data_IF_043437472973
#
_entry.id   IF_043437472973
#
_cell.length_a   1.000
_cell.length_b   1.000
_cell.length_c   1.000
_cell.angle_alpha   90.00
_cell.angle_beta   90.00
_cell.angle_gamma   90.00
#
_symmetry.space_group_name_H-M   'P 1'
#
loop_
_entity.id
_entity.type
_entity.pdbx_description
1 polymer ?
#
# COMPACT_ATOMS: atom_id res chain seq x y z
N UNK A 1 -1.12 -61.61 -16.38
CA UNK A 1 -1.26 -60.70 -17.01
C UNK A 1 -2.03 -59.72 -17.25
N UNK A 2 -3.07 -59.50 -16.02
CA UNK A 2 -4.01 -58.92 -15.84
C UNK A 2 -3.99 -57.93 -14.74
N UNK A 3 -3.02 -57.63 -14.17
CA UNK A 3 -2.92 -57.14 -12.66
C UNK A 3 -2.48 -55.61 -12.97
N UNK A 4 -0.80 -55.53 -14.14
CA UNK A 4 -0.52 -54.14 -13.86
C UNK A 4 -0.98 -53.32 -15.25
N UNK A 5 -2.12 -53.59 -15.55
CA UNK A 5 -2.84 -52.47 -16.46
C UNK A 5 -3.89 -52.25 -15.69
N UNK A 6 -4.64 -52.97 -14.71
CA UNK A 6 -5.70 -51.92 -13.79
C UNK A 6 -4.88 -51.30 -12.88
N UNK A 7 -3.67 -51.48 -12.38
CA UNK A 7 -2.97 -50.26 -11.54
C UNK A 7 -2.41 -49.24 -12.15
N UNK A 8 -1.89 -49.31 -13.68
CA UNK A 8 -1.38 -48.06 -14.49
C UNK A 8 -2.72 -47.10 -14.83
N UNK A 9 -3.72 -47.65 -15.10
CA UNK A 9 -5.13 -46.73 -15.06
C UNK A 9 -5.83 -46.04 -13.80
N UNK A 10 -5.53 -46.85 -12.89
CA UNK A 10 -5.68 -46.06 -11.23
C UNK A 10 -4.91 -44.93 -11.81
N UNK A 11 -3.71 -45.25 -11.38
CA UNK A 11 -2.43 -44.42 -11.22
C UNK A 11 -2.27 -42.98 -11.96
N UNK A 12 -3.32 -43.48 -13.80
CA UNK A 12 -3.68 -42.29 -14.71
C UNK A 12 -5.02 -41.03 -13.95
N UNK A 13 -5.56 -41.78 -13.46
CA UNK A 13 -6.57 -41.27 -12.85
C UNK A 13 -6.44 -40.49 -11.76
N UNK A 14 -5.47 -40.65 -11.25
CA UNK A 14 -5.07 -40.11 -9.74
C UNK A 14 -4.40 -38.85 -10.41
N UNK A 15 -4.07 -38.70 -11.68
CA UNK A 15 -2.64 -37.40 -12.08
C UNK A 15 -3.46 -35.81 -12.33
N UNK A 16 -4.97 -35.97 -12.56
CA UNK A 16 -6.14 -35.12 -13.13
C UNK A 16 -6.71 -34.59 -11.74
N UNK A 17 -6.66 -35.06 -10.83
CA UNK A 17 -7.33 -34.66 -9.59
C UNK A 17 -6.94 -33.68 -8.85
N UNK A 18 -5.06 -32.91 -9.30
CA UNK A 18 -4.82 -32.05 -8.28
C UNK A 18 -4.59 -30.87 -9.57
N UNK A 19 -4.88 -30.60 -11.20
CA UNK A 19 -4.63 -29.63 -11.44
C UNK A 19 -5.92 -28.10 -11.38
N UNK A 20 -5.67 -27.52 -10.92
CA UNK A 20 -6.38 -26.66 -10.35
C UNK A 20 -7.74 -26.34 -11.47
N UNK A 21 -8.76 -26.60 -10.77
CA UNK A 21 -10.10 -26.07 -11.46
C UNK A 21 -9.86 -24.34 -11.91
N UNK A 22 -9.86 -24.21 -13.50
CA UNK A 22 -10.05 -23.54 -14.27
C UNK A 22 -11.16 -22.18 -13.75
N UNK A 23 -10.80 -21.25 -13.37
CA UNK A 23 -12.02 -20.30 -13.27
C UNK A 23 -12.78 -19.81 -14.22
N UNK A 24 -14.08 -19.66 -13.72
CA UNK A 24 -15.21 -19.40 -14.66
C UNK A 24 -15.27 -18.09 -15.27
N UNK A 25 -15.35 -17.29 -15.90
CA UNK A 25 -15.78 -15.95 -16.23
C UNK A 25 -15.92 -15.39 -15.28
N UNK A 26 -17.06 -15.73 -14.42
CA UNK A 26 -18.02 -14.79 -13.38
C UNK A 26 -16.74 -14.75 -12.62
N UNK A 27 -15.73 -15.65 -12.28
CA UNK A 27 -15.03 -15.84 -11.14
C UNK A 27 -14.04 -14.50 -11.48
N UNK A 28 -13.35 -14.67 -12.99
CA UNK A 28 -12.18 -14.18 -13.33
C UNK A 28 -13.00 -12.55 -13.35
N UNK A 29 -13.76 -12.26 -13.65
CA UNK A 29 -14.25 -10.68 -13.51
C UNK A 29 -14.82 -10.06 -12.39
N UNK A 30 -15.28 -11.05 -11.15
CA UNK A 30 -15.13 -10.99 -9.36
C UNK A 30 -13.46 -10.02 -9.34
N UNK A 31 -13.15 -11.15 -9.62
CA UNK A 31 -11.24 -11.06 -9.00
C UNK A 31 -10.63 -9.88 -9.48
N UNK A 32 -10.95 -9.56 -10.94
CA UNK A 32 -10.85 -8.37 -11.49
C UNK A 32 -11.19 -7.19 -11.27
N UNK A 33 -12.78 -7.09 -10.86
CA UNK A 33 -12.98 -5.78 -10.10
C UNK A 33 -12.80 -5.51 -8.52
N UNK A 34 -12.18 -6.53 -8.37
CA UNK A 34 -11.05 -6.07 -6.97
C UNK A 34 -10.17 -6.02 -6.97
N UNK A 35 -9.09 -6.17 -8.11
CA UNK A 35 -7.82 -5.55 -8.79
C UNK A 35 -8.52 -4.15 -9.05
N UNK A 36 -9.23 -3.81 -10.00
CA UNK A 36 -9.93 -2.52 -10.49
C UNK A 36 -10.18 -1.42 -9.58
N UNK A 37 -10.42 -2.19 -8.16
CA UNK A 37 -11.24 -1.43 -6.30
C UNK A 37 -9.51 -1.09 -6.03
N UNK A 38 -8.61 -2.17 -6.00
CA UNK A 38 -7.28 -1.67 -5.20
C UNK A 38 -6.76 -0.50 -5.73
N UNK A 39 -6.60 -0.75 -7.54
CA UNK A 39 -5.83 0.29 -8.19
C UNK A 39 -6.47 1.57 -8.32
N UNK A 40 -8.07 1.68 -8.29
CA UNK A 40 -8.27 2.60 -7.81
C UNK A 40 -8.00 3.79 -6.42
N UNK A 41 -8.30 2.85 -5.41
CA UNK A 41 -8.22 2.95 -3.91
C UNK A 41 -6.72 3.56 -3.55
N UNK A 42 -5.62 3.24 -4.04
CA UNK A 42 -4.56 3.42 -4.13
C UNK A 42 -3.50 4.25 -5.10
N UNK A 43 -4.23 4.53 -5.91
CA UNK A 43 -4.26 5.56 -6.63
C UNK A 43 -4.49 6.48 -6.03
N UNK A 44 -5.88 6.84 -5.65
CA UNK A 44 -6.14 8.13 -4.66
C UNK A 44 -5.44 8.48 -3.14
N UNK A 45 -4.75 7.47 -2.94
CA UNK A 45 -3.73 7.33 -1.92
C UNK A 45 -2.43 8.01 -2.22
N UNK A 46 -1.88 7.58 -3.62
CA UNK A 46 -0.62 7.90 -3.41
C UNK A 46 -0.13 8.77 -4.69
N UNK A 47 -1.59 9.64 -4.67
CA UNK A 47 -1.60 10.95 -6.15
C UNK A 47 -1.18 12.32 -5.14
N UNK A 48 -1.46 12.49 -3.45
CA UNK A 48 -0.37 13.58 -3.39
C UNK A 48 0.33 13.40 -3.73
N UNK A 49 1.72 12.71 -3.64
CA UNK A 49 2.93 12.86 -3.87
C UNK A 49 3.61 13.75 -4.67
N UNK A 50 2.42 13.22 -5.99
CA UNK A 50 2.66 13.87 -7.39
C UNK A 50 1.98 15.49 -7.01
N UNK A 51 1.46 15.86 -6.07
CA UNK A 51 0.13 16.61 -6.27
C UNK A 51 0.83 18.43 -4.87
N UNK A 52 1.97 17.60 -4.14
CA UNK A 52 1.97 18.19 -2.98
C UNK A 52 2.09 20.05 -3.30
N UNK A 53 2.93 20.57 -3.83
CA UNK A 53 3.26 21.56 -4.34
C UNK A 53 2.35 22.25 -5.64
N UNK A 54 1.24 22.09 -5.97
CA UNK A 54 0.41 22.61 -6.29
C UNK A 54 -0.79 22.53 -5.49
N UNK A 55 -0.98 21.85 -5.04
CA UNK A 55 -1.91 21.75 -3.43
C UNK A 55 -1.85 23.04 -2.22
N UNK A 56 -0.66 22.97 -2.04
CA UNK A 56 -0.11 23.99 -1.33
C UNK A 56 0.04 25.41 -1.78
N UNK A 57 0.47 25.50 -3.33
CA UNK A 57 0.17 26.28 -3.54
C UNK A 57 -1.15 27.29 -3.92
N UNK A 58 -2.05 26.52 -4.27
CA UNK A 58 -3.18 26.77 -4.71
C UNK A 58 -4.07 26.81 -3.24
N UNK A 59 -3.83 26.51 -2.25
CA UNK A 59 -4.92 26.74 -1.06
C UNK A 59 -4.15 27.68 -0.13
N UNK A 60 -3.23 28.40 -0.43
CA UNK A 60 -2.45 29.30 0.49
C UNK A 60 -1.53 28.67 1.37
N UNK A 61 -1.46 27.65 1.67
CA UNK A 61 -0.83 26.73 2.81
C UNK A 61 0.55 26.14 2.67
N UNK A 62 1.30 25.97 3.53
CA UNK A 62 2.73 25.04 3.40
C UNK A 62 2.03 23.40 2.85
N UNK A 63 4.09 23.19 2.67
CA UNK A 63 3.71 21.86 2.23
C UNK A 63 4.05 20.93 3.14
N UNK A 64 4.39 21.36 4.16
CA UNK A 64 3.98 20.87 5.51
C UNK A 64 2.32 20.22 5.59
N UNK A 65 1.95 21.48 5.54
CA UNK A 65 0.11 21.29 5.59
C UNK A 65 -0.21 20.61 4.64
N UNK A 66 -0.30 20.77 3.64
CA UNK A 66 -0.63 20.30 2.46
C UNK A 66 -0.13 18.34 2.54
N UNK A 67 1.05 18.29 2.86
CA UNK A 67 1.36 16.56 3.10
C UNK A 67 0.23 16.30 4.44
N UNK A 68 -0.57 16.77 5.28
CA UNK A 68 -1.73 16.73 5.83
C UNK A 68 -2.88 15.82 5.59
N UNK A 69 -3.25 15.73 3.94
CA UNK A 69 -3.82 14.93 3.35
C UNK A 69 -3.73 13.24 3.47
N UNK A 70 -2.21 13.22 3.48
CA UNK A 70 -1.67 11.58 3.74
C UNK A 70 -2.16 11.62 5.08
N UNK A 71 -1.61 12.10 5.84
CA UNK A 71 -2.53 11.89 7.44
C UNK A 71 -3.83 12.11 7.93
N UNK A 72 -4.39 12.36 7.25
CA UNK A 72 -6.12 12.32 7.11
C UNK A 72 -6.57 11.17 6.92
N UNK A 73 -5.51 10.28 5.89
CA UNK A 73 -6.36 9.25 4.97
C UNK A 73 -6.26 8.08 6.20
N UNK A 74 -4.76 8.40 6.45
CA UNK A 74 -4.06 6.82 7.39
C UNK A 74 -4.16 6.80 8.51
N UNK A 75 -4.86 8.11 9.45
CA UNK A 75 -5.03 7.82 10.54
C UNK A 75 -6.90 7.84 10.23
N UNK A 76 -7.51 8.22 10.20
CA UNK A 76 -9.05 7.78 9.78
C UNK A 76 -8.71 6.12 9.53
N UNK A 77 -7.73 5.80 8.42
CA UNK A 77 -7.40 3.95 8.33
C UNK A 77 -7.08 2.94 9.24
N UNK A 78 -5.71 4.05 10.11
CA UNK A 78 -6.09 3.02 10.96
C UNK A 78 -6.93 2.51 12.19
N UNK A 79 -7.85 3.47 12.42
CA UNK A 79 -8.69 2.89 13.68
C UNK A 79 -9.89 2.36 12.49
N UNK A 80 -10.03 2.72 11.20
CA UNK A 80 -11.24 2.01 10.56
C UNK A 80 -10.62 0.19 10.34
N UNK A 81 -9.43 -0.20 10.38
CA UNK A 81 -8.13 -1.04 9.88
C UNK A 81 -8.85 -2.00 11.53
N UNK A 82 -8.63 -1.77 12.83
CA UNK A 82 -9.05 -2.14 13.93
C UNK A 82 -10.72 -2.41 13.91
N UNK A 83 -11.15 -1.63 13.84
CA UNK A 83 -13.17 -1.47 14.15
C UNK A 83 -13.65 -2.78 12.54
N UNK A 84 -13.30 -2.49 11.56
CA UNK A 84 -13.98 -2.92 10.51
C UNK A 84 -14.16 -4.63 10.44
N UNK A 85 -13.21 -5.52 11.49
CA UNK A 85 -14.03 -6.68 11.41
C UNK A 85 -15.33 -7.06 12.51
N UNK A 86 -15.18 -5.86 13.69
CA UNK A 86 -16.43 -5.39 14.30
C UNK A 86 -17.72 -4.88 13.53
N UNK A 87 -17.41 -4.01 12.97
CA UNK A 87 -18.53 -3.20 12.30
C UNK A 87 -18.97 -3.99 11.02
N UNK A 88 -18.32 -4.50 10.31
CA UNK A 88 -18.77 -5.14 9.25
C UNK A 88 -18.98 -6.68 9.37
N UNK A 89 -19.02 -7.23 10.46
CA UNK A 89 -19.36 -8.69 10.74
C UNK A 89 -20.44 -9.33 10.10
N UNK A 90 -21.15 -8.36 10.38
CA UNK A 90 -22.90 -9.18 9.63
C UNK A 90 -23.38 -8.60 8.90
N UNK A 91 -23.11 -7.74 7.65
CA UNK A 91 -23.18 -7.25 6.66
C UNK A 91 -23.13 -7.99 5.21
N UNK A 92 -24.01 -8.17 4.53
CA UNK A 92 -23.13 -8.78 3.34
C UNK A 92 -21.83 -8.25 2.42
N UNK A 93 -20.90 -9.09 2.36
CA UNK A 93 -20.00 -8.62 1.84
C UNK A 93 -19.38 -8.02 0.84
N UNK A 94 -20.37 -7.69 -0.36
CA UNK A 94 -21.17 -7.49 -1.48
C UNK A 94 -21.27 -5.54 -1.40
N UNK A 95 -21.97 -5.90 -0.38
CA UNK A 95 -23.20 -4.29 -0.49
C UNK A 95 -21.78 -3.61 0.45
N UNK A 96 -21.18 -3.84 1.16
CA UNK A 96 -19.95 -3.40 1.89
C UNK A 96 -18.87 -2.65 0.89
N UNK A 97 -18.39 -3.84 -0.25
CA UNK A 97 -17.52 -3.38 -0.55
C UNK A 97 -17.74 -2.18 -1.94
N UNK A 98 -19.02 -2.50 -2.26
CA UNK A 98 -20.07 -1.62 -3.38
C UNK A 98 -19.66 -0.24 -2.76
N UNK A 99 -20.29 -0.56 -1.14
CA UNK A 99 -20.38 1.14 -0.43
C UNK A 99 -19.00 1.38 -0.05
N UNK A 100 -18.21 0.71 0.01
CA UNK A 100 -16.57 1.61 0.15
C UNK A 100 -16.47 1.82 -1.07
N UNK A 101 -16.69 1.48 -2.17
CA UNK A 101 -16.06 2.14 -3.61
C UNK A 101 -17.02 3.24 -3.82
N UNK A 102 -18.53 3.40 -3.32
CA UNK A 102 -19.29 4.92 -3.41
C UNK A 102 -18.42 5.46 -2.43
N UNK A 103 -18.53 5.06 -1.40
CA UNK A 103 -17.43 5.93 -0.13
C UNK A 103 -16.47 6.89 -0.78
N UNK A 104 -15.32 6.13 -1.93
CA UNK A 104 -14.63 6.34 -2.33
C UNK A 104 -14.94 7.35 -3.14
N UNK A 105 -15.63 7.22 -4.15
CA UNK A 105 -16.11 8.38 -5.66
C UNK A 105 -16.69 9.42 -4.55
N UNK A 106 -17.40 9.35 -3.92
CA UNK A 106 -17.91 10.69 -2.99
C UNK A 106 -16.54 11.32 -2.28
N UNK A 107 -15.65 10.42 -1.98
CA UNK A 107 -14.63 11.26 -0.77
C UNK A 107 -13.61 11.71 -2.07
N UNK A 108 -13.40 11.63 -3.28
CA UNK A 108 -12.57 11.93 -4.35
C UNK A 108 -13.26 12.91 -4.67
N UNK A 109 -14.52 13.06 -5.09
CA UNK A 109 -15.19 13.90 -5.69
C UNK A 109 -15.37 15.29 -4.80
N UNK A 110 -15.05 15.07 -3.33
CA UNK A 110 -15.30 16.41 -2.27
C UNK A 110 -14.07 16.90 -2.53
N UNK A 111 -12.74 15.80 -2.18
CA UNK A 111 -11.24 16.05 -2.62
C UNK A 111 -11.05 17.42 -3.84
N UNK A 112 -12.07 16.80 -4.68
CA UNK A 112 -11.78 17.13 -6.51
C UNK A 112 -12.40 18.94 -6.41
N UNK A 113 -13.36 19.06 -5.06
CA UNK A 113 -14.45 20.06 -5.11
C UNK A 113 -14.49 21.26 -3.92
N UNK A 114 -12.90 20.55 -3.27
CA UNK A 114 -11.92 21.22 -2.11
C UNK A 114 -11.80 22.75 -2.44
N UNK A 115 -12.88 23.75 -1.42
CA UNK A 115 -12.23 24.86 -1.80
C UNK A 115 -11.10 25.58 -0.48
N UNK A 116 -11.12 24.77 0.66
CA UNK A 116 -10.35 24.98 1.61
C UNK A 116 -9.65 23.61 1.75
N UNK A 117 -8.68 23.80 3.12
CA UNK A 117 -8.16 22.55 3.25
C UNK A 117 -8.76 21.72 4.11
N UNK A 118 -10.01 22.24 5.05
CA UNK A 118 -10.55 21.36 5.76
C UNK A 118 -11.80 20.33 5.18
N UNK A 119 -12.17 20.89 3.64
CA UNK A 119 -13.21 20.05 3.32
C UNK A 119 -12.33 18.53 2.53
N UNK A 120 -10.93 19.55 1.92
CA UNK A 120 -10.19 18.37 2.03
C UNK A 120 -9.53 17.23 2.54
N UNK A 121 -9.58 17.59 3.67
CA UNK A 121 -9.21 16.65 4.66
C UNK A 121 -10.23 15.45 5.00
N UNK A 122 -11.47 16.07 5.13
CA UNK A 122 -12.76 15.34 4.87
C UNK A 122 -12.59 14.17 4.05
N UNK A 123 -12.31 14.86 2.62
CA UNK A 123 -12.51 14.09 1.54
C UNK A 123 -11.46 12.81 1.99
N UNK A 124 -10.55 13.31 2.64
CA UNK A 124 -9.32 12.41 2.80
C UNK A 124 -9.36 11.35 3.66
N UNK A 125 -10.48 11.87 4.65
CA UNK A 125 -10.87 10.98 5.66
C UNK A 125 -11.98 9.85 4.83
N UNK A 126 -12.67 10.39 4.12
CA UNK A 126 -13.95 8.96 3.87
C UNK A 126 -12.61 8.17 2.87
N UNK A 127 -11.39 8.55 2.30
CA UNK A 127 -10.88 7.85 1.35
C UNK A 127 -10.12 6.48 2.32
N UNK A 128 -9.40 6.93 3.56
CA UNK A 128 -9.21 6.29 4.76
C UNK A 128 -10.09 5.33 4.98
N UNK A 129 -11.41 5.44 5.33
CA UNK A 129 -12.28 4.20 5.52
C UNK A 129 -12.27 3.49 3.94
N UNK A 130 -12.47 3.89 3.35
CA UNK A 130 -12.93 2.96 2.20
C UNK A 130 -11.78 2.14 1.60
N UNK A 131 -10.24 2.71 2.09
CA UNK A 131 -8.94 1.92 1.68
C UNK A 131 -9.05 0.68 2.83
N UNK A 132 -9.12 1.00 4.34
CA UNK A 132 -8.75 0.06 4.90
C UNK A 132 -9.65 -0.96 5.39
N UNK A 133 -10.94 -0.84 5.03
CA UNK A 133 -12.09 -1.63 5.12
C UNK A 133 -11.96 -2.29 4.10
N UNK A 134 -11.59 -1.90 2.96
CA UNK A 134 -11.33 -2.62 1.89
C UNK A 134 -10.53 -3.93 1.87
N UNK A 135 -9.15 -3.33 2.52
CA UNK A 135 -8.00 -4.55 2.60
C UNK A 135 -8.25 -5.61 3.71
N UNK A 136 -9.44 -4.98 4.99
CA UNK A 136 -9.38 -5.95 5.83
C UNK A 136 -10.73 -7.16 5.43
N UNK A 137 -11.13 -6.89 4.55
CA UNK A 137 -12.26 -7.69 3.36
C UNK A 137 -11.84 -9.08 2.71
N UNK A 138 -10.65 -8.45 1.56
CA UNK A 138 -9.79 -8.51 0.66
C UNK A 138 -9.51 -10.23 0.55
N UNK A 139 -8.57 -10.36 1.37
CA UNK A 139 -8.19 -11.30 1.47
C UNK A 139 -9.62 -13.17 1.87
N UNK A 140 -10.53 -12.70 2.38
CA UNK A 140 -11.92 -13.24 3.13
C UNK A 140 -12.77 -13.45 1.25
N UNK A 141 -12.99 -12.11 0.74
CA UNK A 141 -13.49 -12.35 -0.20
C UNK A 141 -12.87 -12.97 -1.43
N UNK A 142 -12.01 -13.01 -1.88
CA UNK A 142 -10.78 -13.38 -2.87
C UNK A 142 -10.75 -14.93 -2.43
N UNK A 143 -10.84 -15.25 -1.36
CA UNK A 143 -10.90 -16.92 -0.81
C UNK A 143 -12.24 -17.48 -1.18
N UNK A 144 -13.69 -16.99 -0.87
CA UNK A 144 -14.65 -17.34 -1.05
C UNK A 144 -14.92 -17.27 -2.51
N UNK A 145 -14.34 -16.38 -3.30
CA UNK A 145 -14.60 -16.35 -4.74
C UNK A 145 -13.75 -17.62 -5.46
N UNK A 146 -12.57 -17.42 -4.73
CA UNK A 146 -11.77 -18.48 -5.98
C UNK A 146 -11.39 -19.91 -4.86
N UNK A 147 -11.69 -19.88 -3.88
CA UNK A 147 -11.63 -21.48 -2.89
C UNK A 147 -10.36 -20.99 -2.38
N UNK A 148 -10.08 -21.68 -0.72
CA UNK A 148 -8.89 -21.81 -0.12
C UNK A 148 -7.13 -22.29 -1.13
N UNK A 149 -7.44 -22.52 -1.77
CA UNK A 149 -6.08 -23.41 -2.31
C UNK A 149 -5.64 -22.52 -3.30
N UNK A 150 -6.65 -21.74 -3.98
CA UNK A 150 -6.34 -20.67 -5.23
C UNK A 150 -6.23 -19.14 -4.56
N UNK A 151 -6.47 -19.06 -3.51
CA UNK A 151 -6.41 -17.32 -2.62
C UNK A 151 -5.03 -16.83 -2.77
N UNK A 152 -3.81 -17.47 -2.51
CA UNK A 152 -2.78 -16.51 -3.35
C UNK A 152 -2.87 -16.18 -4.19
N UNK A 153 -2.97 -16.74 -5.82
CA UNK A 153 -3.77 -16.20 -7.16
C UNK A 153 -4.35 -15.65 -7.42
N UNK A 154 -5.26 -15.83 -6.42
CA UNK A 154 -6.56 -14.22 -6.70
C UNK A 154 -5.88 -12.72 -5.82
N UNK A 155 -5.17 -13.21 -4.77
CA UNK A 155 -4.65 -12.15 -3.99
C UNK A 155 -3.43 -11.50 -5.16
N UNK A 156 -2.86 -12.35 -5.41
CA UNK A 156 -1.85 -11.57 -6.70
C UNK A 156 -2.61 -10.98 -7.65
N UNK A 157 -3.41 -11.36 -8.09
CA UNK A 157 -4.20 -9.86 -9.17
C UNK A 157 -5.17 -9.13 -8.29
N UNK A 158 -5.23 -9.27 -7.40
CA UNK A 158 -5.71 -7.59 -6.57
C UNK A 158 -4.46 -6.99 -5.95
N UNK A 159 -3.35 -7.43 -5.82
CA UNK A 159 -2.27 -6.35 -5.63
C UNK A 159 -1.44 -5.92 -7.19
N UNK A 160 -1.83 -6.70 -7.99
CA UNK A 160 -1.11 -5.99 -9.07
C UNK A 160 -1.99 -4.62 -9.39
N UNK A 161 -3.15 -4.31 -9.44
CA UNK A 161 -3.50 -2.79 -9.12
C UNK A 161 -2.84 -1.97 -8.03
N UNK A 162 -2.51 -2.82 -6.79
CA UNK A 162 -1.24 -1.56 -5.76
C UNK A 162 -0.28 -1.24 -6.77
N UNK A 163 0.79 -2.57 -7.13
CA UNK A 163 1.50 -2.02 -8.23
C UNK A 163 1.36 -0.85 -9.09
N UNK A 164 0.25 -1.12 -10.59
CA UNK A 164 0.41 -0.41 -11.27
C UNK A 164 -0.44 0.67 -10.96
N UNK A 165 -1.19 1.36 -9.54
CA UNK A 165 -1.47 2.27 -9.11
C UNK A 165 0.31 3.56 -8.49
N UNK A 166 1.01 2.35 -7.54
CA UNK A 166 2.30 2.93 -7.48
C UNK A 166 3.19 3.77 -8.53
N UNK A 167 2.92 3.02 -9.77
CA UNK A 167 3.66 2.99 -10.85
C UNK A 167 3.00 4.30 -11.45
N UNK A 168 2.03 4.71 -11.69
CA UNK A 168 0.56 5.30 -12.38
C UNK A 168 0.24 6.59 -11.21
N UNK A 169 0.21 6.49 -10.28
CA UNK A 169 -0.37 7.41 -9.57
C UNK A 169 0.53 8.58 -9.51
N UNK A 170 1.61 8.74 -8.79
CA UNK A 170 2.23 10.28 -8.53
C UNK A 170 2.63 10.44 -9.48
N UNK A 171 3.65 10.09 -10.68
CA UNK A 171 3.87 10.71 -11.97
C UNK A 171 2.73 11.41 -13.08
N UNK A 172 1.45 10.53 -13.14
CA UNK A 172 0.60 11.41 -13.74
C UNK A 172 -0.16 11.98 -12.87
N UNK A 173 -0.55 11.68 -11.48
CA UNK A 173 -0.61 12.82 -10.81
C UNK A 173 -0.19 14.25 -11.04
N UNK A 174 1.22 14.48 -11.33
CA UNK A 174 2.11 15.43 -11.54
C UNK A 174 2.15 16.37 -12.81
N UNK A 175 1.52 15.41 -13.54
CA UNK A 175 1.12 15.62 -15.26
C UNK A 175 -0.06 16.44 -15.58
N UNK A 176 -0.86 15.74 -14.92
CA UNK A 176 -2.49 16.26 -14.70
C UNK A 176 -2.15 17.41 -14.16
N UNK A 177 -2.16 17.44 -12.99
CA UNK A 177 -1.73 18.46 -12.24
C UNK A 177 -0.90 19.80 -13.11
N UNK A 178 -0.32 19.06 -13.86
CA UNK A 178 0.38 20.46 -14.48
C UNK A 178 -0.27 21.03 -15.78
N UNK A 179 -0.81 20.07 -16.51
CA UNK A 179 -1.92 20.56 -17.63
C UNK A 179 -3.20 20.91 -17.27
N UNK A 180 -3.82 20.73 -16.17
CA UNK A 180 -5.48 20.74 -15.76
C UNK A 180 -6.21 21.00 -14.65
N UNK A 181 -4.63 21.30 -13.60
CA UNK A 181 -4.63 21.58 -12.02
C UNK A 181 -4.95 20.34 -11.50
N UNK A 182 -4.39 20.03 -9.92
CA UNK A 182 -4.77 19.17 -8.92
C UNK A 182 -6.12 18.38 -9.02
N UNK A 183 -7.28 19.49 -8.93
CA UNK A 183 -8.67 19.45 -8.76
C UNK A 183 -8.98 18.20 -9.59
N UNK A 184 -8.47 17.67 -11.12
CA UNK A 184 -8.99 17.26 -12.29
C UNK A 184 -7.90 15.77 -12.03
N UNK A 185 -6.76 15.92 -11.26
CA UNK A 185 -6.27 14.41 -10.87
C UNK A 185 -7.24 14.03 -9.46
N UNK A 186 -7.41 14.64 -8.76
CA UNK A 186 -8.95 14.15 -7.77
C UNK A 186 -9.59 13.75 -8.54
N UNK A 187 -10.19 14.14 -9.13
CA UNK A 187 -11.47 14.08 -10.21
C UNK A 187 -11.60 12.35 -10.62
N UNK A 188 -10.71 12.77 -11.41
CA UNK A 188 -9.88 11.59 -12.28
C UNK A 188 -10.03 10.41 -11.21
N UNK A 189 -9.40 9.85 -10.12
CA UNK A 189 -9.70 8.95 -9.32
C UNK A 189 -11.01 8.88 -8.74
N UNK A 190 -11.69 9.86 -9.18
CA UNK A 190 -13.22 9.45 -8.51
C UNK A 190 -14.09 8.61 -9.77
N UNK A 191 -13.56 8.89 -10.77
CA UNK A 191 -14.17 8.38 -12.02
C UNK A 191 -13.30 6.76 -11.97
N UNK A 192 -12.36 6.38 -11.49
CA UNK A 192 -11.68 5.27 -11.61
C UNK A 192 -12.13 4.33 -10.73
N UNK A 193 -12.62 5.08 -9.36
CA UNK A 193 -13.80 4.57 -8.31
C UNK A 193 -14.77 4.24 -8.61
N UNK A 194 -15.59 5.06 -9.48
CA UNK A 194 -16.79 4.94 -10.43
C UNK A 194 -16.80 3.64 -10.68
N UNK A 195 -15.61 3.37 -11.52
CA UNK A 195 -15.64 2.38 -12.80
C UNK A 195 -15.10 0.81 -12.43
N UNK A 196 -15.07 0.96 -10.78
CA UNK A 196 -14.86 0.00 -10.18
C UNK A 196 -15.92 -0.62 -9.18
N UNK A 197 -16.83 0.40 -8.61
CA UNK A 197 -17.83 0.52 -8.06
C UNK A 197 -18.77 -0.22 -9.19
N UNK A 198 -19.17 0.16 -10.54
CA UNK A 198 -19.62 -0.57 -11.70
C UNK A 198 -19.40 -1.88 -11.59
N UNK A 199 -18.26 -2.09 -12.16
CA UNK A 199 -17.48 -3.89 -11.98
C UNK A 199 -17.81 -4.44 -11.34
N UNK A 200 -17.86 -3.91 -9.51
CA UNK A 200 -18.34 -4.87 -8.31
C UNK A 200 -19.79 -4.90 -8.29
N UNK A 201 -20.86 -4.37 -8.78
CA UNK A 201 -22.15 -3.80 -9.18
C UNK A 201 -22.74 -5.60 -10.00
N UNK A 202 -21.53 -5.12 -11.22
CA UNK A 202 -22.11 -6.49 -12.15
C UNK A 202 -21.50 -7.73 -12.12
N UNK A 203 -20.58 -7.94 -11.47
CA UNK A 203 -19.68 -9.20 -11.32
C UNK A 203 -19.22 -9.73 -9.70
N UNK A 204 -19.43 -8.88 -8.84
CA UNK A 204 -19.79 -9.61 -7.40
C UNK A 204 -21.10 -10.84 -7.02
N UNK A 205 -20.92 -11.48 -6.47
CA UNK A 205 -21.98 -12.59 -6.25
C UNK A 205 -22.81 -12.23 -5.25
N UNK A 206 -23.21 -12.38 -4.29
CA UNK A 206 -24.01 -12.39 -3.46
C UNK A 206 -23.06 -13.09 -2.38
N UNK A 207 -22.39 -12.23 -0.83
CA UNK A 207 -21.41 -12.98 -0.32
C UNK A 207 -22.09 -12.73 1.33
N UNK A 208 -22.60 -13.72 1.82
CA UNK A 208 -23.10 -13.50 2.57
C UNK A 208 -22.25 -13.01 4.12
N UNK A 209 -22.40 -12.41 5.26
CA UNK A 209 -21.54 -12.37 6.52
C UNK A 209 -20.62 -13.67 7.29
N UNK A 210 -19.99 -13.60 7.83
CA UNK A 210 -19.17 -14.35 8.26
C UNK A 210 -18.82 -13.97 9.70
N UNK A 211 -18.34 -15.03 10.37
CA UNK A 211 -18.13 -14.76 11.98
C UNK A 211 -16.69 -13.76 12.06
N UNK A 212 -17.14 -13.00 13.10
CA UNK A 212 -15.95 -11.77 12.90
C UNK A 212 -14.92 -12.24 14.42
N UNK A 213 -13.42 -12.14 14.02
CA UNK A 213 -12.76 -12.44 14.67
C UNK A 213 -12.64 -12.02 16.30
N UNK A 214 -12.05 -11.95 17.04
CA UNK A 214 -12.42 -11.21 18.62
C UNK A 214 -10.92 -10.18 18.57
N UNK A 215 -11.57 -9.14 18.97
CA UNK A 215 -10.51 -8.07 19.04
C UNK A 215 -9.28 -8.44 20.58
N UNK A 216 -10.03 -9.39 21.65
CA UNK A 216 -9.18 -9.65 22.15
C UNK A 216 -8.10 -10.67 22.19
N UNK A 217 -8.19 -11.50 20.58
CA UNK A 217 -7.20 -12.63 20.24
C UNK A 217 -5.66 -11.17 19.62
N UNK A 218 -6.09 -10.13 18.76
CA UNK A 218 -5.77 -9.19 18.25
C UNK A 218 -4.53 -8.55 19.32
N UNK A 219 -5.26 -8.12 20.82
CA UNK A 219 -4.24 -7.86 21.60
C UNK A 219 -3.66 -8.72 22.30
N UNK A 220 -4.26 -9.53 22.32
CA UNK A 220 -3.15 -11.12 23.04
C UNK A 220 -1.61 -11.01 22.55
N UNK A 221 -1.62 -11.01 21.18
CA UNK A 221 -0.44 -11.68 20.22
C UNK A 221 0.19 -10.27 20.45
N UNK A 222 -0.11 -8.90 20.48
CA UNK A 222 1.10 -8.10 20.98
C UNK A 222 2.05 -8.63 21.79
N UNK A 223 2.15 -9.03 22.81
CA UNK A 223 2.49 -9.86 24.05
C UNK A 223 3.78 -10.29 23.53
N UNK A 224 3.39 -11.05 22.47
CA UNK A 224 4.65 -11.67 21.58
C UNK A 224 5.89 -10.59 21.35
N UNK A 225 7.29 -11.26 21.76
CA UNK A 225 8.38 -10.49 21.21
C UNK A 225 8.64 -10.33 19.34
N UNK A 226 8.55 -11.36 19.07
CA UNK A 226 8.68 -11.55 17.31
C UNK A 226 7.74 -10.76 16.90
N UNK A 227 6.31 -10.48 17.37
CA UNK A 227 5.33 -9.50 16.78
C UNK A 227 5.41 -7.73 17.33
N UNK A 228 6.06 -7.76 18.24
CA UNK A 228 6.75 -6.01 18.80
C UNK A 228 7.74 -5.90 18.02
N UNK A 229 9.04 -6.73 17.81
CA UNK A 229 10.12 -6.05 16.49
C UNK A 229 9.57 -6.40 15.27
N UNK A 230 8.34 -7.10 14.88
CA UNK A 230 7.56 -6.76 13.38
C UNK A 230 7.16 -5.52 13.65
N UNK A 231 6.52 -5.28 14.46
CA UNK A 231 5.30 -4.05 14.83
C UNK A 231 6.41 -3.10 14.77
N UNK A 232 7.63 -2.55 15.63
CA UNK A 232 8.53 -1.73 15.52
C UNK A 232 9.29 -1.39 14.56
N UNK A 233 9.49 -2.55 13.74
CA UNK A 233 10.30 -2.74 12.18
C UNK A 233 8.96 -1.92 10.82
N UNK A 234 8.35 -1.89 11.12
CA UNK A 234 7.08 -1.39 10.34
C UNK A 234 7.02 -0.12 10.69
N UNK A 235 6.67 0.07 12.39
CA UNK A 235 6.72 2.15 12.08
C UNK A 235 8.06 2.47 12.12
N UNK A 236 9.27 2.11 12.12
CA UNK A 236 10.30 2.85 12.27
C UNK A 236 10.40 2.95 10.36
N UNK A 237 10.98 2.05 9.63
CA UNK A 237 10.65 2.11 7.84
C UNK A 237 9.88 2.71 7.55
N UNK A 238 8.95 2.31 7.70
CA UNK A 238 7.15 3.10 6.79
C UNK A 238 7.49 4.45 7.33
N UNK A 239 7.66 4.73 8.68
CA UNK A 239 7.25 5.98 9.15
C UNK A 239 8.78 6.99 8.30
N UNK A 240 10.11 6.56 8.10
CA UNK A 240 10.73 7.10 7.43
C UNK A 240 10.56 6.92 6.12
N UNK A 241 9.99 6.13 5.56
CA UNK A 241 9.89 6.38 3.80
C UNK A 241 8.78 7.24 3.73
N UNK A 242 7.82 7.19 4.52
CA UNK A 242 6.46 8.16 3.88
C UNK A 242 6.88 9.48 4.72
N UNK A 243 7.59 10.22 5.75
CA UNK A 243 8.32 10.81 5.89
C UNK A 243 9.14 11.87 4.30
N UNK A 244 9.79 10.90 3.71
CA UNK A 244 10.42 11.31 2.62
C UNK A 244 9.97 11.44 1.54
N UNK A 245 9.04 10.33 1.46
CA UNK A 245 8.23 10.09 0.17
C UNK A 245 7.08 11.23 -0.64
N UNK A 246 6.42 11.70 0.57
CA UNK A 246 5.43 12.29 0.78
C UNK A 246 6.03 14.04 0.39
N UNK A 247 6.86 14.37 0.35
CA UNK A 247 7.24 15.82 0.32
C UNK A 247 8.67 15.50 -0.40
N UNK A 248 8.72 14.48 -1.65
CA UNK A 248 9.72 13.98 -2.17
C UNK A 248 10.09 15.16 -3.71
N UNK A 249 8.95 15.25 -4.09
CA UNK A 249 8.00 16.50 -5.05
C UNK A 249 9.01 17.84 -4.35
N UNK A 250 8.55 18.53 -3.31
CA UNK A 250 9.38 19.80 -2.90
C UNK A 250 10.88 19.87 -3.24
N UNK A 251 11.32 18.67 -2.61
CA UNK A 251 12.86 18.43 -2.68
C UNK A 251 13.25 18.59 -4.41
N UNK A 252 12.43 17.44 -5.13
CA UNK A 252 13.09 17.49 -6.18
C UNK A 252 12.86 18.88 -7.18
N UNK A 253 11.86 19.77 -6.80
CA UNK A 253 11.81 21.29 -7.05
C UNK A 253 12.37 22.22 -6.81
N UNK A 254 12.96 22.42 -5.25
CA UNK A 254 13.36 23.47 -4.39
C UNK A 254 14.73 23.18 -4.75
N UNK A 255 15.52 21.96 -5.00
CA UNK A 255 17.02 21.84 -4.23
C UNK A 255 17.57 20.85 -5.71
N UNK A 256 17.01 20.07 -6.26
CA UNK A 256 17.45 19.74 -7.57
C UNK A 256 17.12 20.38 -8.94
N UNK A 257 15.85 21.49 -8.65
CA UNK A 257 15.35 22.50 -9.21
C UNK A 257 15.06 21.52 -11.25
N UNK A 258 14.30 20.22 -10.65
CA UNK A 258 13.66 19.74 -11.74
C UNK A 258 12.47 20.44 -11.90
N UNK A 259 12.03 20.31 -13.61
CA UNK A 259 10.49 20.75 -13.78
C UNK A 259 10.05 19.54 -13.68
N UNK A 260 8.43 20.11 -13.91
CA UNK A 260 7.31 18.85 -13.37
C UNK A 260 7.69 17.45 -14.60
N UNK A 261 8.08 17.72 -15.68
CA UNK A 261 8.28 16.40 -16.71
C UNK A 261 8.98 15.22 -16.04
N UNK A 262 10.75 16.12 -15.98
CA UNK A 262 11.77 15.08 -15.28
C UNK A 262 11.37 14.57 -13.64
N UNK A 263 10.26 15.38 -13.12
CA UNK A 263 9.61 14.73 -11.58
C UNK A 263 8.97 13.55 -12.08
N UNK A 264 7.77 13.51 -13.04
CA UNK A 264 7.10 12.78 -13.15
C UNK A 264 7.42 11.70 -13.86
N UNK A 265 8.84 12.06 -14.56
CA UNK A 265 9.58 10.33 -15.30
C UNK A 265 10.29 9.69 -14.16
N UNK A 266 10.59 10.69 -13.05
CA UNK A 266 11.57 9.99 -11.55
C UNK A 266 10.37 9.29 -10.75
N UNK A 267 9.42 9.91 -10.89
CA UNK A 267 8.29 9.02 -9.98
C UNK A 267 7.87 7.71 -10.38
N UNK A 268 7.87 7.94 -12.37
CA UNK A 268 7.58 6.62 -13.13
C UNK A 268 8.78 5.45 -12.78
N UNK A 269 9.71 6.11 -12.85
CA UNK A 269 10.62 5.37 -12.47
C UNK A 269 10.34 4.61 -11.20
N UNK A 270 10.93 5.42 -9.79
CA UNK A 270 10.26 5.22 -8.69
C UNK A 270 9.43 3.30 -8.97
N UNK A 271 8.63 4.14 -9.47
CA UNK A 271 6.98 2.92 -9.22
C UNK A 271 7.73 1.58 -9.85
N UNK A 272 8.46 1.86 -10.82
CA UNK A 272 8.83 0.79 -12.17
C UNK A 272 9.84 -0.09 -11.17
N UNK A 273 10.47 0.59 -10.68
CA UNK A 273 11.56 -0.08 -9.48
C UNK A 273 11.04 -0.66 -8.00
N UNK A 274 9.95 -0.41 -8.27
CA UNK A 274 9.32 -1.23 -6.97
C UNK A 274 8.92 -2.14 -7.18
N UNK A 275 8.24 -2.46 -8.71
CA UNK A 275 7.96 -3.88 -8.32
C UNK A 275 9.14 -4.57 -8.93
N UNK A 276 10.27 -4.31 -9.50
CA UNK A 276 11.09 -5.34 -9.30
C UNK A 276 11.56 -5.44 -8.32
N UNK A 277 12.07 -4.42 -6.88
CA UNK A 277 12.18 -4.59 -5.09
C UNK A 277 11.24 -5.44 -4.88
N UNK A 278 10.04 -5.65 -5.61
CA UNK A 278 9.27 -6.28 -4.73
C UNK A 278 9.42 -8.42 -5.13
N UNK A 279 9.81 -8.82 -6.42
CA UNK A 279 10.16 -9.34 -6.44
C UNK A 279 11.33 -10.08 -5.94
N UNK A 280 13.35 -9.08 -5.94
CA UNK A 280 13.81 -9.22 -5.24
C UNK A 280 13.95 -9.40 -3.97
N UNK A 281 12.69 -8.98 -3.38
CA UNK A 281 12.49 -8.99 -1.60
C UNK A 281 11.43 -10.31 -1.30
N UNK A 282 10.75 -10.68 -2.23
CA UNK A 282 10.12 -11.87 -1.91
C UNK A 282 11.24 -13.02 -1.98
N UNK A 283 12.47 -12.83 -2.52
CA UNK A 283 13.27 -14.45 -3.10
C UNK A 283 14.12 -14.27 -1.94
N UNK A 284 14.33 -12.73 -1.29
CA UNK A 284 15.64 -12.91 -0.47
C UNK A 284 14.57 -12.88 0.91
N UNK A 285 13.95 -12.75 1.25
CA UNK A 285 12.85 -13.07 2.23
C UNK A 285 12.78 -14.66 2.22
N UNK A 286 12.64 -15.20 1.17
CA UNK A 286 12.54 -16.67 1.50
C UNK A 286 13.81 -17.34 1.86
N UNK A 287 15.19 -17.02 1.43
CA UNK A 287 16.36 -17.35 1.94
C UNK A 287 16.56 -16.85 3.53
N UNK A 288 16.24 -15.51 3.91
CA UNK A 288 16.67 -15.13 4.80
C UNK A 288 16.19 -13.81 5.40
N UNK A 289 14.80 -13.78 5.93
CA UNK A 289 13.86 -12.49 6.47
C UNK A 289 14.86 -11.47 7.19
N UNK A 290 15.58 -12.29 8.12
CA UNK A 290 16.54 -10.42 8.84
C UNK A 290 17.55 -9.85 7.48
N UNK A 291 18.11 -11.21 7.00
CA UNK A 291 19.13 -10.03 6.09
C UNK A 291 17.98 -9.17 5.00
N UNK A 292 16.73 -10.07 4.13
CA UNK A 292 16.16 -9.21 3.74
C UNK A 292 15.74 -7.70 4.13
N UNK A 293 15.13 -8.00 5.37
CA UNK A 293 14.80 -6.94 6.37
C UNK A 293 16.11 -5.79 6.19
N UNK A 294 17.45 -6.28 7.10
CA UNK A 294 18.24 -5.13 7.20
C UNK A 294 18.98 -4.88 6.06
N UNK A 295 19.06 -5.70 4.19
CA UNK A 295 19.38 -5.05 3.39
C UNK A 295 18.12 -3.90 2.66
N UNK A 296 16.87 -3.96 3.15
CA UNK A 296 15.99 -3.02 2.54
C UNK A 296 15.38 -1.77 3.12
N UNK A 297 16.02 -2.09 4.76
CA UNK A 297 16.08 -0.74 5.45
C UNK A 297 17.82 -0.45 5.23
N UNK A 298 18.45 -0.90 5.15
CA UNK A 298 19.88 -0.35 4.56
C UNK A 298 19.81 0.46 3.19
N UNK A 299 19.13 -0.28 2.04
CA UNK A 299 19.41 0.08 0.88
C UNK A 299 18.41 1.52 0.39
N UNK A 300 17.53 1.89 1.31
CA UNK A 300 16.60 3.04 1.67
C UNK A 300 17.17 3.89 2.39
N UNK A 301 18.15 3.40 3.39
CA UNK A 301 19.10 4.39 4.60
C UNK A 301 20.14 5.48 3.47
N UNK A 302 20.91 4.56 3.09
CA UNK A 302 22.12 4.52 1.64
C UNK A 302 21.31 5.48 0.51
N UNK A 303 20.78 5.30 -0.31
CA UNK A 303 19.62 6.07 -1.36
C UNK A 303 19.42 7.37 -1.19
N UNK A 304 18.75 7.22 0.16
CA UNK A 304 18.23 8.88 0.53
C UNK A 304 19.37 9.70 1.32
N UNK A 305 20.37 8.95 1.48
CA UNK A 305 21.57 9.98 2.21
C UNK A 305 22.37 10.40 0.69
N UNK A 306 22.69 9.87 -0.43
CA UNK A 306 22.99 9.93 -1.46
C UNK A 306 22.44 11.16 -2.59
N UNK A 307 20.71 10.51 -2.44
CA UNK A 307 20.18 12.06 -2.80
C UNK A 307 19.75 13.30 -2.41
N UNK A 308 20.25 13.74 -1.03
CA UNK A 308 20.33 14.68 -0.15
C UNK A 308 21.98 15.54 -0.63
N UNK A 309 22.85 14.69 -0.66
CA UNK A 309 24.02 15.10 -1.61
C UNK A 309 24.32 15.13 -3.44
N UNK A 310 22.74 15.11 -3.84
CA UNK A 310 23.11 14.88 -5.78
C UNK A 310 22.84 15.85 -5.89
N UNK A 311 23.34 16.05 -7.07
CA UNK A 311 23.18 17.10 -8.22
C UNK A 311 22.35 16.70 -9.47
N UNK A 312 21.31 17.41 -10.15
CA UNK A 312 20.51 17.74 -10.66
C UNK A 312 20.80 16.20 -11.68
N UNK A 313 21.74 15.67 -12.63
CA UNK A 313 21.83 14.68 -13.18
C UNK A 313 21.73 13.12 -12.66
N UNK A 314 21.97 13.32 -11.29
CA UNK A 314 21.82 11.72 -10.33
C UNK A 314 21.04 12.11 -9.58
N UNK A 315 20.01 12.71 -9.27
CA UNK A 315 18.91 12.83 -8.37
C UNK A 315 17.99 11.79 -9.00
N UNK A 316 17.50 12.05 -10.40
CA UNK A 316 16.60 10.86 -10.67
C UNK A 316 16.87 9.39 -10.73
N UNK A 317 18.16 8.90 -10.63
CA UNK A 317 18.64 7.14 -10.33
C UNK A 317 18.56 7.56 -9.12
N UNK A 318 18.83 8.38 -8.21
CA UNK A 318 18.98 7.91 -7.16
C UNK A 318 17.24 7.89 -6.18
N UNK A 319 16.09 8.75 -6.54
CA UNK A 319 14.62 8.53 -6.91
C UNK A 319 14.34 7.03 -7.21
N UNK A 320 14.82 6.89 -8.76
CA UNK A 320 14.55 5.59 -8.99
C UNK A 320 14.86 4.25 -8.38
N UNK A 321 15.87 4.35 -7.70
CA UNK A 321 16.74 3.20 -6.87
C UNK A 321 16.20 2.76 -5.27
N UNK A 322 15.31 4.23 -4.88
CA UNK A 322 15.38 4.59 -3.71
C UNK A 322 13.44 3.70 -3.55
N UNK A 323 13.03 3.82 -5.27
CA UNK A 323 11.59 2.84 -5.32
C UNK A 323 12.34 1.67 -5.42
N UNK A 324 13.19 1.11 -5.72
CA UNK A 324 13.38 -0.50 -5.83
C UNK A 324 13.28 -0.66 -4.11
N UNK A 325 14.31 -0.23 -3.43
CA UNK A 325 14.41 -0.38 -2.11
C UNK A 325 12.79 -0.36 -0.97
N UNK A 326 12.42 0.65 -1.67
CA UNK A 326 10.51 0.28 -1.26
C UNK A 326 10.25 -0.63 -1.83
N UNK A 327 9.65 -1.08 -2.54
CA UNK A 327 9.32 -2.16 -3.25
C UNK A 327 9.75 -3.65 -2.22
N UNK A 328 10.57 -3.95 -1.72
CA UNK A 328 11.15 -4.74 -1.17
C UNK A 328 9.92 -5.15 -0.08
N UNK A 329 9.79 -3.87 0.64
CA UNK A 329 9.11 -3.74 1.87
C UNK A 329 7.90 -4.29 2.20
N UNK A 330 6.86 -4.11 0.86
CA UNK A 330 5.79 -5.09 1.01
C UNK A 330 5.95 -6.19 0.95
N UNK A 331 6.72 -6.80 0.95
CA UNK A 331 6.76 -8.61 0.86
C UNK A 331 7.57 -8.76 2.23
N UNK A 332 8.82 -8.23 2.39
CA UNK A 332 9.56 -8.35 3.27
C UNK A 332 8.60 -8.25 4.72
N UNK A 333 8.11 -7.22 5.19
CA UNK A 333 7.45 -7.18 6.30
C UNK A 333 6.22 -7.89 6.56
N UNK A 334 5.30 -7.99 6.16
CA UNK A 334 4.42 -8.98 6.14
C UNK A 334 4.64 -10.26 5.78
N UNK A 335 6.02 -10.85 5.35
CA UNK A 335 6.66 -11.99 5.34
C UNK A 335 7.03 -12.31 6.89
N UNK A 336 8.24 -11.34 7.55
CA UNK A 336 8.56 -11.00 8.73
C UNK A 336 7.47 -11.69 9.90
N UNK A 337 6.27 -10.31 9.83
CA UNK A 337 5.16 -10.82 11.06
C UNK A 337 4.62 -12.26 10.73
N UNK A 338 3.69 -12.63 9.50
CA UNK A 338 3.56 -13.78 9.18
C UNK A 338 4.33 -14.88 10.26
N UNK A 339 5.59 -14.95 9.80
CA UNK A 339 6.79 -16.09 10.64
C UNK A 339 6.89 -15.94 12.73
N UNK A 340 6.42 -14.71 12.44
CA UNK A 340 6.89 -14.22 14.10
C UNK A 340 4.81 -15.16 14.83
N UNK A 341 4.09 -15.13 14.25
CA UNK A 341 2.95 -15.94 14.13
C UNK A 341 2.11 -16.67 13.52
N UNK A 342 2.72 -17.86 12.70
CA UNK A 342 2.08 -18.22 12.36
C UNK A 342 0.72 -19.44 12.57
N UNK A 343 0.49 -19.66 13.77
CA UNK A 343 -0.34 -20.16 14.25
C UNK A 343 -1.69 -18.95 14.86
N UNK A 344 -1.79 -17.71 13.94
CA UNK A 344 -2.34 -16.52 14.12
C UNK A 344 -2.41 -15.27 13.20
N UNK A 345 -2.33 -16.09 11.83
CA UNK A 345 -2.05 -15.10 10.77
C UNK A 345 -2.63 -13.74 10.38
N UNK A 346 -4.37 -14.12 11.22
CA UNK A 346 -5.15 -13.42 10.65
C UNK A 346 -5.07 -12.04 11.44
N UNK A 347 -4.71 -12.46 13.05
CA UNK A 347 -4.53 -11.45 13.78
C UNK A 347 -3.08 -10.18 13.71
N UNK A 348 -2.17 -11.55 13.01
CA UNK A 348 -1.13 -10.79 12.81
C UNK A 348 -0.95 -9.90 11.35
N UNK A 349 -1.91 -9.72 10.39
CA UNK A 349 -2.70 -9.11 9.60
C UNK A 349 -3.14 -7.76 9.64
N UNK A 350 -3.99 -8.06 10.63
CA UNK A 350 -4.51 -7.15 11.18
C UNK A 350 -3.54 -5.61 12.24
N UNK A 351 -2.98 -6.53 12.87
CA UNK A 351 -1.59 -5.82 13.50
C UNK A 351 -0.67 -4.80 12.44
N UNK A 352 -0.18 -5.64 11.33
CA UNK A 352 0.29 -5.52 10.49
C UNK A 352 -0.24 -4.23 9.43
N UNK A 353 -1.29 -4.21 9.48
CA UNK A 353 -2.29 -2.96 8.73
C UNK A 353 -2.22 -1.72 9.55
N UNK A 354 -2.59 -1.93 10.83
CA UNK A 354 -2.95 -1.34 11.74
C UNK A 354 -1.47 -0.25 11.79
N UNK A 355 -0.27 -1.27 12.12
CA UNK A 355 1.25 -0.31 12.08
C UNK A 355 1.64 -0.03 10.77
N UNK A 356 0.94 -0.27 9.48
CA UNK A 356 1.09 0.33 8.43
C UNK A 356 1.18 1.84 8.71
N UNK A 357 -0.59 2.11 8.75
CA UNK A 357 -1.37 3.55 8.88
C UNK A 357 -0.40 4.22 9.94
N UNK A 358 -0.40 3.87 11.22
CA UNK A 358 0.36 4.39 11.88
C UNK A 358 1.55 5.07 11.73
N UNK A 359 2.50 4.47 10.92
CA UNK A 359 3.56 4.98 10.65
C UNK A 359 3.47 5.48 9.15
N UNK A 360 2.28 5.52 8.55
CA UNK A 360 1.83 6.63 7.50
C UNK A 360 1.79 8.01 8.34
N UNK A 361 1.20 7.97 8.93
CA UNK A 361 0.32 9.02 9.77
C UNK A 361 1.66 9.58 10.55
N UNK A 362 2.28 8.82 10.93
CA UNK A 362 3.64 9.64 11.89
C UNK A 362 4.69 10.27 10.83
N UNK A 363 4.80 9.58 9.92
CA UNK A 363 5.98 9.79 8.57
C UNK A 363 4.98 10.90 8.21
N UNK A 364 4.21 11.13 7.58
CA UNK A 364 3.25 12.36 7.08
C UNK A 364 2.97 13.77 8.09
N UNK A 365 2.69 13.64 9.23
CA UNK A 365 2.98 14.91 10.28
C UNK A 365 4.41 15.17 10.14
N UNK A 366 5.14 13.91 11.23
CA UNK A 366 6.84 14.65 11.55
C UNK A 366 7.46 15.28 10.13
N UNK A 367 7.33 14.46 8.93
CA UNK A 367 7.86 14.55 7.65
C UNK A 367 7.70 16.41 7.27
N UNK A 368 6.04 16.53 7.48
CA UNK A 368 5.53 17.65 7.43
C UNK A 368 6.19 18.61 8.36
N UNK A 369 6.41 18.60 9.45
CA UNK A 369 7.04 19.34 10.79
C UNK A 369 8.33 19.60 10.08
N UNK A 370 9.35 18.59 9.48
CA UNK A 370 10.81 18.49 9.20
C UNK A 370 10.67 19.93 8.34
N UNK A 371 9.86 19.31 7.40
CA UNK A 371 10.19 20.07 6.04
C UNK A 371 9.89 21.49 5.94
N UNK A 372 8.76 22.06 6.52
CA UNK A 372 8.77 23.19 7.35
C UNK A 372 9.75 23.70 7.90
N UNK A 373 10.35 23.05 8.77
CA UNK A 373 11.14 23.80 9.44
C UNK A 373 12.65 24.32 9.19
N UNK A 374 13.21 22.86 8.25
CA UNK A 374 14.47 22.49 7.79
C UNK A 374 14.66 22.54 6.67
N UNK A 375 13.37 22.47 5.97
CA UNK A 375 13.39 22.48 4.50
C UNK A 375 13.15 21.50 3.35
N UNK A 376 12.98 21.29 2.76
CA UNK A 376 13.03 19.84 1.79
C UNK A 376 13.86 18.93 1.96
N UNK A 377 15.31 19.31 1.90
CA UNK A 377 16.22 18.22 2.90
C UNK A 377 16.21 17.32 3.86
N UNK A 378 15.37 17.84 4.98
CA UNK A 378 14.98 17.62 5.94
C UNK A 378 14.59 15.77 6.07
N UNK A 379 13.41 16.14 5.72
CA UNK A 379 12.68 14.61 5.61
C UNK A 379 13.74 13.62 5.11
N UNK A 380 13.94 14.04 4.12
CA UNK A 380 15.23 12.36 3.55
C UNK A 380 15.93 12.33 4.29
N UNK A 381 17.02 13.27 5.63
CA UNK A 381 17.66 13.17 6.66
C UNK A 381 17.06 12.25 7.35
N UNK A 382 15.36 12.63 7.90
CA UNK A 382 14.51 11.63 8.92
C UNK A 382 14.35 10.19 8.32
N UNK A 383 14.53 9.85 6.79
CA UNK A 383 14.11 8.75 6.30
C UNK A 383 15.40 8.05 6.31
N UNK A 384 16.57 8.81 6.20
CA UNK A 384 17.56 7.80 6.32
C UNK A 384 18.14 7.32 7.89
N UNK A 385 17.55 8.01 9.14
CA UNK A 385 17.99 8.25 9.74
C UNK A 385 17.05 6.42 10.37
N UNK A 386 15.78 6.64 10.08
CA UNK A 386 15.01 5.77 10.99
C UNK A 386 15.39 4.08 9.87
N UNK A 387 15.66 4.61 8.67
CA UNK A 387 15.74 3.35 7.92
C UNK A 387 17.13 2.89 8.55
N UNK A 388 18.16 2.98 8.88
CA UNK A 388 19.24 3.10 9.44
C UNK A 388 18.97 2.14 10.65
N UNK A 389 18.01 2.96 11.59
CA UNK A 389 17.77 2.21 12.33
C UNK A 389 16.70 0.52 12.84
N UNK A 390 16.10 0.73 11.53
CA UNK A 390 15.51 -0.66 11.58
C UNK A 390 16.88 -1.55 10.56
N UNK A 391 17.87 -1.15 10.36
CA UNK A 391 18.61 -1.89 9.63
C UNK A 391 19.34 -2.65 10.74
N UNK A 392 19.60 -1.71 11.60
CA UNK A 392 19.96 -2.21 12.89
C UNK A 392 19.56 -3.37 13.82
N UNK A 393 18.11 -2.82 13.79
CA UNK A 393 17.26 -3.54 15.00
C UNK A 393 17.01 -5.02 14.14
N UNK A 394 17.10 -4.73 12.58
CA UNK A 394 16.88 -6.18 11.87
C UNK A 394 18.00 -7.43 12.13
N UNK A 395 19.34 -6.65 12.09
CA UNK A 395 20.85 -7.42 12.57
C UNK A 395 20.72 -8.27 13.82
N UNK A 396 19.89 -7.27 14.36
CA UNK A 396 20.22 -7.53 16.21
C UNK A 396 19.01 -8.54 16.57
N UNK A 397 18.30 -9.10 15.80
CA UNK A 397 17.08 -10.11 15.67
C UNK A 397 17.83 -11.38 15.99
N UNK A 398 17.27 -12.16 16.93
CA UNK A 398 17.91 -13.38 17.08
C UNK A 398 17.25 -14.38 15.78
N UNK A 399 18.07 -15.14 15.47
CA UNK A 399 17.68 -16.27 14.22
C UNK A 399 17.33 -16.87 15.09
N UNK A 400 15.74 -17.06 14.38
CA UNK A 400 14.88 -18.44 14.88
C UNK A 400 15.31 -19.59 14.19
#
# INVERSE_FOLDING_TARGET
MTDTTLQLEDAAIGLDADAPAAWSAATWFAVISLAATSFALVSAEFLPAGLLTPMARDLGISEGTAGQVVTATASVGAVTAMLSNVLIGRLNRKAVLVGLSALAVGSNILAALATDFWLLLLGRAGLGIALSAFWALSVAVVARLVGANATGRGMAIVTLGVSLATIAAPSMGALISDWIGWRSAMAMTAGLAALAMLLQLLSLPTLPATASNSLADVFRLTRRRGIQLGMLAIVLLMTGHFAGSVYVRPFLEQVTLLTTGPIALALLGFGVAAVIGNVAGGRMADTNIHMALAVTAALMAALTLLLWGSHIGVAFGFVTLWGFAFGMAPVVLPTNMSRAAPDALEAAGSLMVTSFQIAITIGAVVGGYVVDTYGATGPLTLTAVLAASTAVLALLQPRS
#
